data_IF_206879249431
#
_entry.id   IF_206879249431
#
_cell.length_a   1.000
_cell.length_b   1.000
_cell.length_c   1.000
_cell.angle_alpha   90.00
_cell.angle_beta   90.00
_cell.angle_gamma   90.00
#
_symmetry.space_group_name_H-M   'P 1'
#
loop_
_entity.id
_entity.type
_entity.pdbx_description
1 polymer ?
#
# COMPACT_ATOMS: atom_id res chain seq x y z
N UNK A 1 -72.82 2.50 15.06
CA UNK A 1 -72.75 3.85 14.33
C UNK A 1 -71.31 4.30 13.81
N UNK A 2 -71.26 5.12 13.31
CA UNK A 2 -70.12 5.23 12.29
C UNK A 2 -69.08 6.76 13.03
N UNK A 3 -67.99 6.21 13.12
CA UNK A 3 -67.09 7.07 13.42
C UNK A 3 -65.91 7.41 12.83
N UNK A 4 -65.91 7.91 11.93
CA UNK A 4 -64.98 8.73 10.83
C UNK A 4 -63.52 9.21 11.45
N UNK A 5 -62.30 8.48 11.12
CA UNK A 5 -60.77 9.01 11.24
C UNK A 5 -60.62 9.60 10.09
N UNK A 6 -60.34 10.96 10.77
CA UNK A 6 -59.30 12.12 9.77
C UNK A 6 -58.05 11.62 9.82
N UNK A 7 -57.49 11.52 8.25
CA UNK A 7 -56.44 11.02 8.38
C UNK A 7 -55.51 13.21 7.75
N UNK A 8 -54.41 13.33 8.64
CA UNK A 8 -53.99 14.97 8.68
C UNK A 8 -52.65 14.08 7.83
N UNK A 9 -52.58 14.51 6.36
CA UNK A 9 -51.46 14.12 5.81
C UNK A 9 -50.88 16.00 6.27
N UNK A 10 -49.34 15.54 6.35
CA UNK A 10 -48.53 16.70 7.24
C UNK A 10 -47.71 16.24 5.56
N UNK A 11 -47.61 16.93 4.44
CA UNK A 11 -46.56 17.42 3.47
C UNK A 11 -45.44 18.15 4.50
N UNK A 12 -44.37 17.54 4.55
CA UNK A 12 -42.83 18.19 4.72
C UNK A 12 -42.17 17.98 3.09
N UNK A 13 -41.99 19.55 2.73
CA UNK A 13 -41.49 20.08 1.66
C UNK A 13 -39.65 19.95 2.49
N UNK A 14 -38.73 19.26 1.29
CA UNK A 14 -37.33 19.49 1.86
C UNK A 14 -36.75 20.91 1.86
N UNK A 15 -36.55 21.21 2.80
CA UNK A 15 -35.68 22.43 3.21
C UNK A 15 -34.64 22.20 2.62
N UNK A 16 -34.33 23.41 1.35
CA UNK A 16 -32.80 22.95 0.16
C UNK A 16 -31.87 23.35 1.17
N UNK A 17 -30.73 21.86 1.68
CA UNK A 17 -29.75 22.24 2.08
C UNK A 17 -28.32 23.16 1.37
N UNK A 18 -28.36 23.91 2.05
CA UNK A 18 -27.03 25.35 1.02
C UNK A 18 -26.18 24.21 1.32
N UNK A 19 -25.75 23.91 0.02
CA UNK A 19 -24.22 23.73 -0.57
C UNK A 19 -23.37 25.08 -0.21
N UNK A 20 -22.68 25.07 1.12
CA UNK A 20 -22.05 25.73 1.76
C UNK A 20 -20.78 25.18 2.79
N UNK A 21 -19.70 25.17 1.69
CA UNK A 21 -18.05 24.47 2.83
C UNK A 21 -17.30 24.16 1.63
N UNK A 22 -17.33 24.38 -0.55
CA UNK A 22 -16.70 23.80 -1.02
C UNK A 22 -15.75 25.15 -1.36
N UNK A 23 -15.62 26.26 -1.23
CA UNK A 23 -14.54 27.26 -1.44
C UNK A 23 -13.26 27.24 -0.31
N UNK A 24 -12.94 26.79 0.95
CA UNK A 24 -12.06 26.48 1.74
C UNK A 24 -11.01 25.58 1.64
N UNK A 25 -11.59 24.41 0.72
CA UNK A 25 -10.63 23.35 0.77
C UNK A 25 -9.99 23.60 -0.89
N UNK A 26 -11.15 23.63 -1.27
CA UNK A 26 -10.16 24.03 -2.91
C UNK A 26 -8.85 25.04 -2.90
N UNK A 27 -8.55 25.74 -2.51
CA UNK A 27 -7.72 26.67 -2.28
C UNK A 27 -6.65 26.02 -1.65
N UNK A 28 -6.62 25.33 -0.83
CA UNK A 28 -5.93 24.59 -0.27
C UNK A 28 -4.85 23.05 -0.94
N UNK A 29 -6.00 22.80 -1.73
CA UNK A 29 -5.60 21.88 -2.92
C UNK A 29 -4.58 21.99 -4.20
N UNK A 30 -5.17 23.65 -4.46
CA UNK A 30 -4.34 23.72 -5.29
C UNK A 30 -2.54 24.16 -5.57
N UNK A 31 -2.20 22.98 -6.00
CA UNK A 31 -0.62 23.06 -6.89
C UNK A 31 -0.30 23.21 -8.33
N UNK A 32 0.28 24.48 -8.30
CA UNK A 32 0.77 25.14 -9.60
C UNK A 32 2.06 23.72 -10.02
N UNK A 33 1.72 22.69 -10.70
CA UNK A 33 2.58 21.46 -11.36
C UNK A 33 3.25 22.18 -12.05
N UNK A 34 4.07 22.46 -12.24
CA UNK A 34 5.22 23.12 -12.91
C UNK A 34 5.12 21.92 -14.84
N UNK A 35 4.99 22.81 -16.09
CA UNK A 35 5.13 22.19 -17.07
C UNK A 35 6.05 21.28 -17.40
N UNK A 36 6.11 20.05 -17.79
CA UNK A 36 7.12 19.14 -18.57
C UNK A 36 6.99 17.75 -17.81
N UNK A 37 8.36 16.98 -18.44
CA UNK A 37 7.90 15.65 -18.27
C UNK A 37 8.40 15.31 -16.23
N UNK A 38 7.91 14.15 -16.42
CA UNK A 38 7.75 13.17 -14.66
C UNK A 38 9.15 13.60 -13.82
N UNK A 39 10.22 13.73 -14.66
CA UNK A 39 11.75 13.25 -14.41
C UNK A 39 12.04 14.90 -14.14
N UNK A 40 11.60 15.75 -14.94
CA UNK A 40 12.07 17.31 -14.45
C UNK A 40 11.04 17.95 -13.70
N UNK A 41 10.01 17.64 -13.69
CA UNK A 41 9.17 18.33 -12.53
C UNK A 41 10.19 17.43 -11.18
N UNK A 42 10.36 16.36 -10.66
CA UNK A 42 11.10 15.47 -9.86
C UNK A 42 12.14 16.55 -9.41
N UNK A 43 12.98 17.53 -10.46
CA UNK A 43 14.06 17.79 -9.89
C UNK A 43 13.80 19.22 -9.11
N UNK A 44 12.55 19.69 -9.62
CA UNK A 44 12.15 21.24 -8.90
C UNK A 44 12.05 21.26 -7.19
N UNK A 45 13.04 21.72 -6.59
CA UNK A 45 12.91 21.66 -5.66
C UNK A 45 11.88 23.10 -4.94
N UNK A 46 12.15 24.15 -5.93
CA UNK A 46 10.86 25.08 -5.16
C UNK A 46 9.41 24.48 -5.47
N UNK A 47 9.10 23.86 -6.37
CA UNK A 47 7.64 22.63 -6.48
C UNK A 47 7.34 22.38 -5.38
N UNK A 48 8.76 20.86 -4.83
CA UNK A 48 8.62 20.20 -4.29
C UNK A 48 8.94 20.63 -2.89
N UNK A 49 9.12 21.82 -2.35
CA UNK A 49 8.82 22.60 -0.93
C UNK A 49 7.41 23.13 -0.92
N UNK A 50 6.66 23.17 -1.72
CA UNK A 50 5.28 24.10 -1.85
C UNK A 50 4.77 22.46 -1.13
N UNK A 51 5.11 21.24 -1.98
CA UNK A 51 4.10 20.10 -1.69
C UNK A 51 4.49 19.73 -0.20
N UNK A 52 5.65 19.77 -0.19
CA UNK A 52 6.20 19.41 1.37
C UNK A 52 5.77 20.09 2.62
N UNK A 53 5.36 21.57 2.60
CA UNK A 53 4.51 22.56 3.07
C UNK A 53 3.36 22.20 3.24
N UNK A 54 2.74 21.22 2.94
CA UNK A 54 1.55 20.68 3.06
C UNK A 54 1.36 20.02 4.22
N UNK A 55 2.31 19.20 4.33
CA UNK A 55 2.42 18.43 5.46
C UNK A 55 3.16 19.01 7.17
N UNK A 56 3.08 18.64 7.85
CA UNK A 56 3.23 18.80 9.09
C UNK A 56 4.13 17.88 9.32
N UNK A 57 5.41 17.70 9.59
CA UNK A 57 6.51 17.00 9.73
C UNK A 57 6.89 17.45 11.07
N UNK A 58 7.60 16.16 12.07
CA UNK A 58 8.62 16.63 13.22
C UNK A 58 10.09 17.23 12.57
N UNK A 59 10.27 18.28 13.31
CA UNK A 59 12.00 18.42 12.84
C UNK A 59 12.87 18.23 14.10
N UNK A 60 12.37 17.40 14.63
CA UNK A 60 13.31 16.45 15.98
C UNK A 60 14.42 15.54 15.10
N UNK A 61 13.68 15.02 13.82
CA UNK A 61 14.49 14.13 12.73
C UNK A 61 14.14 13.70 11.57
N UNK A 62 15.77 14.02 10.82
CA UNK A 62 15.12 13.67 9.74
C UNK A 62 14.61 12.46 8.98
N UNK A 63 13.04 12.40 8.76
CA UNK A 63 12.34 11.53 8.40
C UNK A 63 12.40 10.12 7.70
N UNK A 64 12.76 9.35 7.49
CA UNK A 64 13.39 8.54 6.46
C UNK A 64 12.45 7.22 6.45
N UNK A 65 11.62 6.84 6.95
CA UNK A 65 10.83 5.64 7.34
C UNK A 65 9.52 6.10 7.28
N UNK A 66 8.71 6.82 5.88
CA UNK A 66 7.71 6.24 5.68
C UNK A 66 6.82 5.65 5.45
N UNK A 67 7.40 3.92 5.19
CA UNK A 67 6.84 2.82 5.10
C UNK A 67 5.66 2.21 6.68
N UNK A 68 6.18 2.79 7.31
CA UNK A 68 5.27 2.07 8.04
C UNK A 68 3.68 2.87 7.73
N UNK A 69 3.36 3.93 8.01
CA UNK A 69 2.40 4.55 7.32
C UNK A 69 2.54 6.01 6.18
N UNK A 70 1.57 6.07 5.77
CA UNK A 70 1.74 7.76 5.44
C UNK A 70 1.44 9.30 6.37
N UNK A 71 1.66 9.95 6.18
CA UNK A 71 1.36 10.95 7.19
C UNK A 71 0.15 11.42 6.37
N UNK A 72 -0.66 12.13 6.63
CA UNK A 72 -1.98 13.04 6.10
C UNK A 72 -1.22 14.44 5.58
N UNK A 73 -1.57 15.03 4.64
CA UNK A 73 -1.29 16.35 4.15
C UNK A 73 -2.41 17.05 5.04
N UNK A 74 -2.13 18.17 5.22
CA UNK A 74 -2.86 19.20 5.76
C UNK A 74 -4.29 19.35 5.26
N UNK A 75 -4.72 19.26 4.18
CA UNK A 75 -6.30 19.56 3.37
C UNK A 75 -6.47 18.06 3.85
N UNK A 76 -6.15 16.72 3.88
CA UNK A 76 -6.86 15.59 4.35
C UNK A 76 -6.60 15.18 5.64
N UNK A 77 -5.94 16.16 6.69
CA UNK A 77 -6.21 16.18 7.79
C UNK A 77 -7.38 16.93 8.71
N UNK A 78 -7.38 18.14 7.61
CA UNK A 78 -8.32 19.04 8.12
C UNK A 78 -9.82 18.12 7.95
N UNK A 79 -10.17 17.87 6.79
CA UNK A 79 -10.78 16.78 6.03
C UNK A 79 -11.11 15.61 7.42
N UNK A 80 -10.93 15.19 7.56
CA UNK A 80 -10.92 13.62 8.66
C UNK A 80 -11.03 14.36 9.99
N UNK A 81 -10.87 15.74 10.32
CA UNK A 81 -11.42 16.48 11.66
C UNK A 81 -12.93 16.84 11.55
N UNK A 82 -13.17 17.03 10.32
CA UNK A 82 -14.60 17.36 9.98
C UNK A 82 -15.49 16.37 10.07
N UNK A 83 -15.00 15.07 9.44
CA UNK A 83 -15.51 14.01 9.39
C UNK A 83 -15.95 13.39 10.71
N UNK A 84 -15.21 13.60 11.50
CA UNK A 84 -15.26 12.99 12.99
C UNK A 84 -16.14 13.46 13.47
N UNK A 85 -16.14 15.38 13.81
CA UNK A 85 -17.03 16.08 13.95
C UNK A 85 -18.51 15.51 13.60
N UNK A 86 -18.99 15.25 12.27
CA UNK A 86 -19.85 15.19 11.99
C UNK A 86 -20.39 13.63 11.76
N UNK A 87 -19.42 12.64 12.22
CA UNK A 87 -19.73 11.24 12.49
C UNK A 87 -20.30 11.33 14.05
N UNK A 88 -20.02 11.69 15.18
CA UNK A 88 -19.67 12.24 16.27
C UNK A 88 -21.16 12.69 16.89
N UNK A 89 -21.42 13.77 15.91
CA UNK A 89 -22.78 14.42 15.72
C UNK A 89 -23.82 14.09 15.66
N UNK A 90 -23.84 13.70 14.29
CA UNK A 90 -24.91 13.04 13.91
C UNK A 90 -25.31 11.59 14.01
N UNK A 91 -24.03 10.85 14.57
CA UNK A 91 -24.34 9.46 15.32
C UNK A 91 -24.95 8.50 14.47
N UNK A 92 -26.15 8.40 15.11
CA UNK A 92 -26.51 6.80 14.63
C UNK A 92 -27.76 7.23 12.93
N UNK A 93 -28.01 8.39 13.21
CA UNK A 93 -28.81 9.01 11.97
C UNK A 93 -27.94 8.85 10.90
N UNK A 94 -26.46 9.61 10.82
CA UNK A 94 -26.01 9.39 10.23
C UNK A 94 -25.31 7.82 9.53
N UNK A 95 -24.97 7.35 10.28
CA UNK A 95 -24.61 5.74 10.52
C UNK A 95 -25.53 4.93 9.54
N UNK A 96 -26.63 4.86 9.67
CA UNK A 96 -27.72 4.69 9.03
C UNK A 96 -28.68 5.18 7.66
N UNK A 97 -28.68 6.59 7.65
CA UNK A 97 -29.27 7.03 6.68
C UNK A 97 -28.25 7.59 5.49
N UNK A 98 -27.48 7.59 5.91
CA UNK A 98 -26.50 8.58 4.60
C UNK A 98 -25.18 8.11 4.31
N UNK A 99 -24.39 7.27 5.31
CA UNK A 99 -23.33 6.72 5.22
C UNK A 99 -23.37 5.01 3.91
N UNK A 100 -24.66 4.63 3.46
CA UNK A 100 -24.61 3.33 2.75
C UNK A 100 -24.07 4.23 1.42
N UNK A 101 -24.88 4.73 0.98
CA UNK A 101 -24.89 5.94 0.03
C UNK A 101 -23.19 6.61 -0.01
N UNK A 102 -22.66 7.67 1.14
CA UNK A 102 -21.26 7.39 0.97
C UNK A 102 -20.21 6.94 0.66
N UNK A 103 -20.68 5.08 1.24
CA UNK A 103 -19.15 4.47 1.30
C UNK A 103 -19.38 3.72 -0.43
N UNK A 104 -20.44 3.54 -0.95
CA UNK A 104 -20.50 3.22 -2.14
C UNK A 104 -19.94 4.14 -3.11
N UNK A 105 -20.03 5.76 -2.95
CA UNK A 105 -19.92 6.59 -3.57
C UNK A 105 -18.40 6.76 -3.32
N UNK A 106 -17.44 6.49 -2.29
CA UNK A 106 -15.93 5.98 -1.57
C UNK A 106 -15.39 5.22 -2.37
N UNK A 107 -16.33 4.04 -2.59
CA UNK A 107 -15.58 2.69 -3.45
C UNK A 107 -15.55 3.16 -4.65
N UNK A 108 -16.98 3.57 -5.19
CA UNK A 108 -16.57 4.22 -6.68
C UNK A 108 -15.57 5.19 -7.01
N UNK A 109 -15.57 5.88 -6.53
CA UNK A 109 -14.10 6.79 -6.73
C UNK A 109 -12.71 5.81 -6.79
N UNK A 110 -12.36 5.32 -5.53
CA UNK A 110 -11.09 3.75 -5.04
C UNK A 110 -10.77 3.35 -6.47
N UNK A 111 -11.94 2.34 -6.90
CA UNK A 111 -11.94 2.05 -8.00
C UNK A 111 -11.76 2.61 -9.39
N UNK A 112 -12.80 3.86 -9.72
CA UNK A 112 -11.73 4.57 -10.80
C UNK A 112 -10.12 4.77 -10.32
N UNK A 113 -10.03 5.05 -9.77
CA UNK A 113 -8.27 5.26 -9.36
C UNK A 113 -7.52 4.20 -9.44
N UNK A 114 -7.87 3.33 -9.31
CA UNK A 114 -7.05 1.63 -9.25
C UNK A 114 -7.99 0.79 -10.31
N UNK A 115 -8.35 1.53 -11.31
CA UNK A 115 -9.10 0.62 -12.82
C UNK A 115 -9.73 -0.43 -12.36
N UNK A 116 -10.33 -0.61 -11.74
CA UNK A 116 -11.59 -1.77 -11.31
C UNK A 116 -12.85 -1.18 -11.61
N UNK A 117 -13.95 -2.18 -11.71
CA UNK A 117 -15.33 -2.13 -11.27
C UNK A 117 -15.45 -1.64 -9.53
N UNK A 118 -16.35 -0.98 -9.37
CA UNK A 118 -16.58 -0.98 -7.94
C UNK A 118 -17.47 -2.56 -7.42
N UNK A 119 -17.75 -3.20 -8.18
CA UNK A 119 -18.12 -4.43 -7.61
C UNK A 119 -16.89 -5.67 -7.40
N UNK A 120 -15.69 -5.35 -7.86
CA UNK A 120 -14.92 -5.76 -7.55
C UNK A 120 -13.83 -5.66 -5.75
N UNK A 121 -14.64 -4.39 -5.76
CA UNK A 121 -13.52 -4.27 -4.11
C UNK A 121 -14.35 -3.82 -2.91
N UNK A 122 -13.76 -4.22 -1.72
CA UNK A 122 -14.63 -3.52 -0.64
C UNK A 122 -13.44 -3.21 0.19
N UNK A 123 -14.14 -2.46 1.34
CA UNK A 123 -12.92 -1.72 2.16
C UNK A 123 -12.64 -2.79 3.47
N UNK A 124 -11.30 -2.74 3.63
CA UNK A 124 -11.15 -3.44 5.04
C UNK A 124 -10.16 -2.51 5.61
N UNK A 125 -9.78 -2.73 6.94
CA UNK A 125 -8.86 -2.05 7.80
C UNK A 125 -7.62 -1.81 7.30
N UNK A 126 -6.82 -2.46 6.83
CA UNK A 126 -5.48 -2.33 6.11
C UNK A 126 -5.42 -3.37 4.86
N UNK A 127 -4.45 -3.55 4.09
CA UNK A 127 -3.80 -4.64 3.30
C UNK A 127 -3.47 -6.17 4.14
N UNK A 128 -3.48 -5.94 4.97
CA UNK A 128 -2.66 -7.47 5.74
C UNK A 128 -4.50 -8.18 6.19
N UNK A 129 -5.53 -7.14 6.60
CA UNK A 129 -6.77 -8.33 7.12
C UNK A 129 -7.14 -8.62 5.64
N UNK A 130 -7.12 -7.50 4.38
CA UNK A 130 -7.92 -8.09 3.14
C UNK A 130 -6.92 -8.98 2.61
N UNK A 131 -5.40 -9.01 2.75
CA UNK A 131 -5.18 -10.62 2.18
C UNK A 131 -4.95 -11.70 2.90
N UNK A 132 -5.12 -11.62 4.27
CA UNK A 132 -5.51 -12.66 5.76
C UNK A 132 -6.98 -13.09 5.27
N UNK A 133 -7.97 -12.31 4.76
CA UNK A 133 -9.16 -13.06 4.47
C UNK A 133 -8.88 -13.61 3.04
N UNK A 134 -8.43 -13.15 2.04
CA UNK A 134 -8.39 -13.67 0.93
C UNK A 134 -7.34 -15.01 0.93
N UNK A 135 -6.16 -15.23 1.41
CA UNK A 135 -5.37 -16.37 1.78
C UNK A 135 -6.34 -17.36 2.47
N UNK A 136 -6.72 -16.78 4.17
CA UNK A 136 -7.34 -17.97 4.98
C UNK A 136 -8.59 -18.68 3.94
N UNK A 137 -9.52 -17.74 3.60
CA UNK A 137 -10.82 -18.32 2.70
C UNK A 137 -10.73 -18.57 0.91
N UNK A 138 -9.34 -18.93 0.74
CA UNK A 138 -9.48 -19.32 -0.36
C UNK A 138 -9.22 -20.84 -0.72
N UNK A 139 -10.29 -21.51 -1.40
CA UNK A 139 -11.30 -22.42 -1.59
C UNK A 139 -10.25 -24.04 -2.36
N UNK A 140 -9.37 -23.48 -2.70
CA UNK A 140 -9.07 -24.41 -4.04
C UNK A 140 -7.63 -25.12 -3.89
N UNK A 141 -7.41 -24.95 -2.66
CA UNK A 141 -6.25 -25.40 -1.72
C UNK A 141 -6.89 -27.12 -1.35
N UNK A 142 -6.16 -28.16 -1.07
CA UNK A 142 -6.23 -29.32 -0.52
C UNK A 142 -5.86 -30.21 0.06
N UNK A 143 -5.80 -31.33 0.54
CA UNK A 143 -4.43 -32.32 0.83
C UNK A 143 -3.88 -32.70 -0.63
N UNK A 144 -2.37 -32.47 -0.29
CA UNK A 144 -1.20 -33.16 -1.33
C UNK A 144 -1.25 -31.80 -2.49
N UNK A 145 -1.80 -30.96 -2.03
CA UNK A 145 -1.57 -29.27 -3.03
C UNK A 145 -0.32 -28.89 -2.83
N UNK A 146 0.11 -27.92 -3.21
CA UNK A 146 1.21 -26.99 -2.47
C UNK A 146 0.72 -25.12 -2.60
N UNK A 147 1.00 -24.75 -1.97
CA UNK A 147 1.05 -23.03 -2.24
C UNK A 147 2.15 -22.28 -1.92
N UNK A 148 2.36 -21.64 -2.79
CA UNK A 148 3.73 -20.35 -2.90
C UNK A 148 3.87 -19.25 -2.47
N UNK A 149 5.56 -18.98 -1.68
CA UNK A 149 5.69 -17.63 -1.54
C UNK A 149 7.08 -17.46 -1.10
N UNK A 150 7.75 -16.04 -1.48
CA UNK A 150 8.97 -15.86 -1.51
C UNK A 150 9.48 -15.26 -0.13
N UNK A 151 10.80 -15.45 0.33
CA UNK A 151 11.54 -14.88 1.45
C UNK A 151 11.68 -13.24 1.29
N UNK A 152 11.08 -12.58 0.66
CA UNK A 152 10.96 -11.19 -0.03
C UNK A 152 9.34 -10.57 0.15
N UNK A 153 8.56 -11.79 0.70
CA UNK A 153 7.14 -11.39 0.71
C UNK A 153 6.63 -11.01 2.69
N UNK A 154 5.66 -10.43 2.75
CA UNK A 154 5.39 -9.52 4.22
C UNK A 154 5.38 -10.79 5.14
N UNK A 155 5.94 -10.75 6.39
CA UNK A 155 6.31 -11.90 7.20
C UNK A 155 4.53 -12.24 7.69
N UNK A 156 3.69 -11.62 7.93
CA UNK A 156 2.23 -12.06 8.28
C UNK A 156 1.76 -12.84 7.23
N UNK A 157 1.91 -12.27 5.59
CA UNK A 157 1.38 -13.32 4.65
C UNK A 157 1.80 -14.30 4.66
N UNK A 158 3.29 -14.58 5.26
CA UNK A 158 3.81 -15.74 4.79
C UNK A 158 3.37 -17.17 6.00
N UNK A 159 3.05 -16.49 7.42
CA UNK A 159 1.97 -17.08 8.21
C UNK A 159 1.11 -17.49 7.60
N UNK A 160 0.19 -16.32 7.14
CA UNK A 160 -1.09 -16.55 7.02
C UNK A 160 -1.14 -17.92 5.52
N UNK A 161 -0.13 -17.79 4.76
CA UNK A 161 0.08 -18.83 3.96
C UNK A 161 0.30 -20.11 4.60
N UNK A 162 1.15 -20.32 5.64
CA UNK A 162 1.67 -21.35 6.33
C UNK A 162 0.56 -22.29 6.96
N UNK A 163 -0.17 -21.09 7.62
CA UNK A 163 -1.63 -21.62 8.69
C UNK A 163 -2.48 -22.36 6.98
N UNK A 164 -3.31 -21.43 6.29
CA UNK A 164 -3.52 -22.44 5.05
C UNK A 164 -3.38 -23.72 4.53
N UNK A 165 -2.15 -23.79 4.55
CA UNK A 165 -1.52 -24.70 3.67
C UNK A 165 -1.33 -25.96 4.90
N UNK A 166 -1.45 -25.87 6.21
CA UNK A 166 -1.49 -26.61 7.76
C UNK A 166 -2.90 -27.17 7.93
N UNK A 167 -3.93 -25.95 7.54
CA UNK A 167 -5.33 -26.47 8.34
C UNK A 167 -6.06 -26.99 6.62
N UNK A 168 -5.17 -27.29 5.41
CA UNK A 168 -5.98 -27.69 4.48
C UNK A 168 -5.15 -29.12 4.18
N UNK A 169 -3.79 -29.47 4.95
CA UNK A 169 -3.02 -30.50 4.38
C UNK A 169 -2.49 -30.57 3.30
N UNK A 170 -2.22 -29.24 2.93
CA UNK A 170 -1.11 -28.71 1.55
C UNK A 170 -0.02 -28.26 2.18
N UNK A 171 1.16 -28.66 1.00
CA UNK A 171 2.68 -28.25 1.26
C UNK A 171 3.01 -26.77 0.89
N UNK A 172 4.12 -26.29 1.91
CA UNK A 172 4.72 -25.03 1.04
C UNK A 172 5.80 -24.92 0.47
N UNK A 173 5.83 -24.05 -0.42
CA UNK A 173 7.07 -24.32 -1.25
C UNK A 173 7.27 -22.42 -0.95
N UNK A 174 9.15 -22.45 -0.66
CA UNK A 174 9.03 -20.76 -0.56
C UNK A 174 10.65 -20.83 -1.87
N UNK A 175 10.07 -19.80 -2.06
CA UNK A 175 11.52 -19.01 -3.06
C UNK A 175 12.35 -18.02 -2.68
N UNK A 176 13.42 -18.14 -2.60
CA UNK A 176 14.28 -16.82 -2.59
C UNK A 176 14.69 -16.17 -3.23
N UNK A 177 14.41 -14.82 -3.32
CA UNK A 177 13.97 -13.72 -4.61
C UNK A 177 15.80 -13.69 -4.73
N UNK A 178 16.12 -13.68 -5.67
CA UNK A 178 17.90 -13.77 -6.52
C UNK A 178 18.80 -12.34 -5.70
N UNK A 179 19.49 -12.09 -5.30
CA UNK A 179 20.46 -10.70 -4.99
C UNK A 179 21.58 -11.04 -5.42
N UNK A 180 22.34 -10.10 -6.22
CA UNK A 180 21.57 -9.16 -6.44
C UNK A 180 20.08 -9.59 -7.59
N UNK A 181 19.16 -8.54 -7.59
CA UNK A 181 18.00 -9.08 -8.61
C UNK A 181 18.24 -8.77 -9.68
N UNK A 182 17.80 -8.88 -10.89
CA UNK A 182 17.19 -8.21 -12.17
C UNK A 182 16.35 -8.98 -12.88
N UNK A 183 15.40 -8.10 -13.50
CA UNK A 183 14.04 -8.93 -14.09
C UNK A 183 13.98 -10.49 -14.57
N UNK A 184 15.48 -10.94 -15.27
CA UNK A 184 15.62 -12.01 -16.26
C UNK A 184 15.79 -13.33 -14.81
N UNK A 185 16.42 -12.81 -14.05
CA UNK A 185 16.62 -13.73 -13.09
C UNK A 185 15.59 -14.06 -11.86
N UNK A 186 14.51 -12.73 -11.98
CA UNK A 186 13.61 -13.35 -11.26
C UNK A 186 12.48 -13.92 -11.73
N UNK A 187 12.18 -13.90 -12.91
CA UNK A 187 11.84 -14.38 -14.25
C UNK A 187 11.78 -16.26 -13.89
N UNK A 188 12.78 -16.44 -13.81
CA UNK A 188 14.21 -17.79 -13.98
C UNK A 188 14.04 -18.05 -12.90
N UNK A 189 13.79 -17.49 -11.76
CA UNK A 189 13.98 -18.03 -10.39
C UNK A 189 12.49 -19.13 -9.83
N UNK A 190 11.36 -18.03 -11.06
CA UNK A 190 10.03 -18.16 -9.97
C UNK A 190 9.48 -19.07 -11.39
N UNK A 191 9.93 -19.54 -12.37
CA UNK A 191 9.80 -20.57 -13.29
C UNK A 191 10.50 -21.88 -12.61
N UNK A 192 11.50 -21.93 -12.88
CA UNK A 192 12.22 -23.24 -12.11
C UNK A 192 11.69 -23.73 -11.04
N UNK A 193 10.92 -22.87 -9.99
CA UNK A 193 10.42 -22.78 -8.61
C UNK A 193 9.10 -23.84 -9.17
N UNK A 194 7.92 -22.99 -9.95
CA UNK A 194 7.36 -23.55 -10.70
C UNK A 194 7.09 -24.78 -11.34
N UNK A 195 7.96 -25.04 -11.93
CA UNK A 195 8.29 -26.09 -12.52
C UNK A 195 8.60 -27.57 -11.35
N UNK A 196 9.40 -26.94 -10.85
CA UNK A 196 9.82 -28.09 -9.40
C UNK A 196 8.31 -28.13 -8.87
N UNK A 197 7.07 -27.68 -8.70
CA UNK A 197 6.05 -27.80 -8.05
C UNK A 197 4.96 -27.35 -8.73
N UNK A 198 4.66 -28.80 -9.59
CA UNK A 198 3.63 -28.22 -10.59
C UNK A 198 2.13 -28.99 -9.77
N UNK A 199 1.81 -29.14 -8.43
CA UNK A 199 1.11 -28.95 -7.67
C UNK A 199 0.62 -27.31 -6.96
N UNK A 200 0.84 -26.74 -7.55
CA UNK A 200 1.10 -25.06 -7.04
C UNK A 200 -0.43 -24.90 -7.17
N UNK A 201 -1.13 -24.39 -6.01
CA UNK A 201 -2.62 -23.85 -6.17
C UNK A 201 -2.70 -22.25 -6.04
N UNK A 202 -1.91 -21.55 -5.42
CA UNK A 202 -1.72 -20.39 -4.72
C UNK A 202 -0.67 -19.48 -4.81
N UNK A 203 -0.10 -18.80 -5.51
CA UNK A 203 1.06 -17.76 -5.65
C UNK A 203 0.91 -16.75 -4.86
N UNK A 204 1.18 -16.35 -3.31
CA UNK A 204 1.74 -15.13 -3.19
C UNK A 204 2.75 -13.93 -3.77
N UNK A 205 2.41 -12.76 -4.38
CA UNK A 205 3.39 -11.99 -4.66
C UNK A 205 3.39 -10.61 -3.82
N UNK A 206 4.20 -10.64 -3.43
CA UNK A 206 4.32 -8.38 -2.99
C UNK A 206 4.96 -7.98 -4.02
N UNK A 207 4.32 -6.94 -4.51
CA UNK A 207 4.68 -6.15 -5.55
C UNK A 207 6.12 -5.02 -5.20
N UNK A 208 5.98 -4.29 -4.43
CA UNK A 208 6.71 -3.44 -4.11
C UNK A 208 7.13 -3.71 -2.21
N UNK A 209 8.55 -4.89 -2.38
CA UNK A 209 8.87 -5.32 -1.34
C UNK A 209 8.89 -4.28 -0.16
N UNK A 210 8.50 -4.60 1.17
CA UNK A 210 8.60 -3.85 2.56
C UNK A 210 10.23 -3.53 2.87
N UNK A 211 10.91 -5.03 2.34
CA UNK A 211 12.32 -4.78 3.50
C UNK A 211 13.29 -4.21 2.29
N UNK A 212 13.13 -4.18 1.41
CA UNK A 212 14.40 -3.87 0.19
C UNK A 212 14.00 -2.63 -0.74
N UNK A 213 12.27 -2.86 -0.43
CA UNK A 213 11.64 -1.96 -1.85
C UNK A 213 12.15 -2.39 -3.72
N UNK A 214 12.84 -3.56 -3.72
CA UNK A 214 12.60 -4.27 -5.03
C UNK A 214 10.91 -4.25 -5.70
N UNK A 215 10.95 -4.07 -6.91
CA UNK A 215 9.17 -3.98 -7.61
C UNK A 215 9.28 -5.37 -7.87
N UNK A 216 8.82 -6.54 -7.87
CA UNK A 216 8.56 -7.62 -8.59
C UNK A 216 8.18 -7.32 -10.28
N UNK A 217 8.37 -7.99 -11.15
CA UNK A 217 7.29 -7.86 -12.40
C UNK A 217 6.36 -8.83 -12.23
N UNK A 218 5.46 -8.07 -11.03
CA UNK A 218 4.31 -8.99 -11.02
C UNK A 218 3.42 -9.79 -12.51
N UNK A 219 2.87 -8.97 -13.30
CA UNK A 219 2.51 -8.87 -14.08
C UNK A 219 3.16 -10.11 -15.25
N UNK A 220 4.36 -9.74 -15.38
CA UNK A 220 4.90 -11.56 -16.30
C UNK A 220 5.01 -12.47 -15.33
N UNK A 221 5.13 -12.57 -13.94
CA UNK A 221 5.07 -13.36 -13.11
C UNK A 221 3.67 -14.31 -13.04
N UNK A 222 2.55 -13.62 -13.11
CA UNK A 222 1.20 -13.72 -13.22
C UNK A 222 1.26 -14.88 -14.70
N UNK A 223 1.57 -13.73 -15.66
CA UNK A 223 1.53 -15.10 -16.65
C UNK A 223 2.48 -16.15 -17.19
N UNK A 224 3.21 -16.20 -16.07
CA UNK A 224 3.59 -17.84 -15.64
C UNK A 224 3.05 -18.48 -14.95
N UNK A 225 2.18 -18.01 -14.36
CA UNK A 225 1.49 -18.95 -13.15
C UNK A 225 -0.02 -19.14 -13.69
N UNK A 226 -0.74 -18.54 -14.66
CA UNK A 226 -2.10 -18.45 -15.22
C UNK A 226 -2.26 -19.72 -16.10
N UNK A 227 -1.13 -20.21 -16.86
CA UNK A 227 -1.23 -21.28 -17.56
C UNK A 227 -1.05 -23.04 -17.05
N UNK A 228 -0.87 -22.44 -15.84
CA UNK A 228 -0.67 -23.86 -14.56
C UNK A 228 -1.39 -24.13 -13.77
N UNK A 229 -2.57 -23.16 -13.91
CA UNK A 229 -3.76 -23.20 -13.43
C UNK A 229 -4.01 -22.42 -12.05
N UNK A 230 -2.81 -21.73 -11.97
CA UNK A 230 -2.39 -21.09 -10.21
C UNK A 230 -2.79 -19.90 -10.32
N UNK A 231 -3.65 -19.90 -9.02
CA UNK A 231 -4.11 -18.30 -8.93
C UNK A 231 -3.23 -17.41 -8.39
N UNK A 232 -3.27 -16.00 -8.24
CA UNK A 232 -2.07 -15.04 -7.56
C UNK A 232 -3.01 -14.21 -6.49
N UNK A 233 -2.47 -14.13 -5.58
CA UNK A 233 -2.69 -13.20 -4.80
C UNK A 233 -1.76 -12.19 -4.39
N UNK A 234 -2.02 -10.87 -4.66
CA UNK A 234 -1.00 -9.54 -4.48
C UNK A 234 -1.15 -8.89 -4.00
N UNK A 235 0.17 -8.63 -2.71
CA UNK A 235 0.30 -7.69 -1.83
C UNK A 235 0.58 -6.05 -1.96
N UNK A 236 0.02 -5.40 -2.43
CA UNK A 236 0.10 -3.98 -3.13
C UNK A 236 0.29 -2.97 -2.15
N UNK A 237 0.38 -3.31 -0.85
CA UNK A 237 0.32 -2.30 0.51
C UNK A 237 1.58 -1.46 0.37
N UNK A 238 2.28 -1.81 -0.70
CA UNK A 238 3.17 -0.60 -0.82
C UNK A 238 4.11 0.28 -2.09
N UNK A 239 3.09 -0.55 -3.14
CA UNK A 239 3.25 -0.14 -4.29
C UNK A 239 1.63 0.41 -5.28
N UNK A 240 0.59 0.53 -4.10
CA UNK A 240 -0.34 1.22 -4.47
C UNK A 240 -0.32 2.78 -4.34
N UNK A 241 -0.42 3.77 -4.82
CA UNK A 241 -0.02 5.63 -4.11
C UNK A 241 1.53 5.46 -4.64
N UNK A 242 2.52 4.90 -4.15
CA UNK A 242 3.75 4.98 -4.78
C UNK A 242 3.78 4.83 -5.77
N UNK A 243 4.06 4.13 -6.53
CA UNK A 243 4.19 3.69 -8.18
C UNK A 243 2.64 4.01 -9.40
N UNK A 244 3.14 4.26 -10.37
CA UNK A 244 1.71 4.38 -10.94
C UNK A 244 1.21 2.85 -11.56
N UNK A 245 -0.08 2.64 -10.99
CA UNK A 245 -0.61 1.46 -10.92
C UNK A 245 -2.21 1.04 -11.31
N UNK A 246 -2.75 0.15 -11.92
CA UNK A 246 -3.85 -0.22 -12.10
C UNK A 246 -4.19 -1.96 -11.72
N UNK A 247 -5.58 -2.11 -11.61
CA UNK A 247 -5.74 -3.71 -11.48
C UNK A 247 -5.26 -4.33 -13.05
N UNK A 248 -5.28 -3.52 -14.29
CA UNK A 248 -4.54 -4.77 -15.49
C UNK A 248 -3.44 -4.79 -15.57
N UNK A 249 -2.22 -3.75 -15.02
CA UNK A 249 -1.36 -4.28 -14.86
C UNK A 249 -0.92 -4.70 -13.71
N UNK A 250 -1.27 -5.08 -13.08
CA UNK A 250 -1.16 -6.70 -12.35
C UNK A 250 -1.69 -7.61 -12.83
N UNK A 251 -2.55 -7.61 -13.68
CA UNK A 251 -3.50 -8.51 -14.17
C UNK A 251 -3.81 -9.93 -12.70
N UNK A 252 -3.81 -9.34 -11.68
CA UNK A 252 -3.81 -10.56 -10.82
C UNK A 252 -5.39 -11.20 -10.44
N UNK A 253 -5.35 -12.28 -9.47
CA UNK A 253 -6.93 -13.01 -9.35
C UNK A 253 -6.80 -11.75 -8.27
N UNK A 254 -6.29 -11.70 -6.85
CA UNK A 254 -6.72 -11.37 -6.05
C UNK A 254 -5.82 -9.76 -5.64
N UNK A 255 -5.98 -8.74 -4.77
CA UNK A 255 -5.06 -7.80 -4.28
C UNK A 255 -5.65 -7.46 -3.29
N UNK A 256 -4.14 -6.68 -2.55
CA UNK A 256 -4.43 -6.15 -1.21
C UNK A 256 -3.82 -4.89 -1.02
N UNK A 257 -4.69 -3.86 -0.68
CA UNK A 257 -4.53 -2.74 -1.00
C UNK A 257 -4.32 -1.84 0.47
N UNK A 258 -3.10 -1.11 0.86
CA UNK A 258 -3.83 0.10 1.54
C UNK A 258 -3.68 1.76 1.18
N UNK A 259 -5.06 2.30 1.79
CA UNK A 259 -5.26 3.60 1.31
C UNK A 259 -4.04 4.65 2.69
N UNK A 260 -4.05 4.25 3.76
CA UNK A 260 -2.87 4.74 4.51
C UNK A 260 -2.00 4.83 4.18
N UNK A 261 -0.88 4.39 3.61
CA UNK A 261 0.12 4.57 3.19
C UNK A 261 0.69 5.64 2.25
N UNK A 262 0.76 5.34 0.89
CA UNK A 262 1.20 6.27 0.09
C UNK A 262 0.11 6.89 -0.72
N UNK A 263 -1.13 7.05 0.11
CA UNK A 263 -2.05 7.85 -0.75
C UNK A 263 -2.47 8.59 0.63
N UNK A 264 -2.41 8.40 1.72
CA UNK A 264 -2.11 9.09 3.20
C UNK A 264 -3.44 9.54 3.27
N UNK A 265 -4.45 8.60 3.35
CA UNK A 265 -5.92 8.49 3.57
C UNK A 265 -5.51 8.64 5.69
N UNK A 266 -6.26 8.60 6.21
CA UNK A 266 -6.23 8.14 7.99
C UNK A 266 -5.86 6.99 8.29
N UNK A 267 -5.24 6.02 8.92
CA UNK A 267 -4.57 4.99 9.11
C UNK A 267 -6.05 4.62 9.49
N UNK A 268 -6.13 3.25 9.47
CA UNK A 268 -7.00 2.51 9.37
C UNK A 268 -7.96 2.05 8.07
N UNK A 269 -7.70 2.65 7.05
CA UNK A 269 -8.27 1.84 5.35
C UNK A 269 -7.75 1.36 5.04
N UNK A 270 -7.77 0.48 4.52
CA UNK A 270 -7.03 -0.41 3.51
C UNK A 270 -8.76 -1.32 2.21
N UNK A 271 -8.23 -1.66 0.93
CA UNK A 271 -9.39 -2.18 0.62
C UNK A 271 -8.75 -3.72 -0.13
N UNK A 272 -9.52 -4.27 0.32
CA UNK A 272 -9.43 -5.94 -0.78
C UNK A 272 -10.31 -6.13 -2.12
N UNK A 273 -9.45 -6.11 -3.61
CA UNK A 273 -9.85 -6.32 -4.74
C UNK A 273 -9.96 -7.89 -5.09
N UNK A 274 -10.85 -8.31 -5.83
CA UNK A 274 -11.46 -9.75 -5.97
C UNK A 274 -11.54 -9.18 -7.79
N UNK A 275 -11.29 -10.35 -8.75
CA UNK A 275 -11.46 -10.29 -10.21
C UNK A 275 -12.79 -10.64 -10.12
N UNK A 276 -13.60 -10.10 -11.05
CA UNK A 276 -14.96 -10.69 -10.89
C UNK A 276 -15.46 -11.91 -11.11
N UNK A 277 -15.16 -12.40 -12.04
CA UNK A 277 -15.01 -14.34 -12.45
C UNK A 277 -14.08 -14.58 -11.48
N UNK A 278 -13.21 -14.31 -10.48
CA UNK A 278 -12.75 -15.48 -8.97
C UNK A 278 -13.46 -15.02 -7.94
N UNK A 279 -14.71 -14.55 -7.88
CA UNK A 279 -15.54 -14.44 -6.71
C UNK A 279 -15.57 -15.72 -5.81
N UNK A 280 -15.98 -16.27 -6.60
CA UNK A 280 -16.30 -17.94 -6.57
C UNK A 280 -15.11 -18.72 -6.00
N UNK A 281 -13.55 -18.18 -5.70
CA UNK A 281 -12.82 -18.95 -5.36
C UNK A 281 -12.19 -18.58 -3.72
N UNK A 282 -13.34 -17.53 -3.53
CA UNK A 282 -12.65 -17.05 -2.01
C UNK A 282 -14.34 -16.90 -0.82
N UNK A 283 -14.28 -18.23 -0.35
CA UNK A 283 -15.22 -18.36 0.44
C UNK A 283 -15.75 -17.48 1.59
N UNK A 284 -17.00 -17.21 2.11
CA UNK A 284 -17.74 -15.94 2.73
C UNK A 284 -16.90 -15.79 3.91
N UNK A 285 -16.64 -14.59 4.11
CA UNK A 285 -16.24 -14.45 5.87
C UNK A 285 -16.94 -15.13 7.35
N UNK A 286 -16.23 -15.79 8.07
CA UNK A 286 -16.85 -16.72 8.84
C UNK A 286 -17.82 -16.32 9.63
N UNK A 287 -18.87 -17.29 9.36
CA UNK A 287 -20.16 -16.65 9.61
C UNK A 287 -21.28 -15.28 9.45
N UNK A 288 -20.74 -14.47 8.51
CA UNK A 288 -21.15 -13.80 7.94
C UNK A 288 -22.34 -13.80 6.62
N UNK A 289 -23.65 -13.83 6.99
CA UNK A 289 -25.08 -13.65 6.36
C UNK A 289 -25.39 -12.06 5.95
N UNK A 290 -24.91 -11.12 5.96
CA UNK A 290 -25.27 -9.77 5.83
C UNK A 290 -24.95 -9.15 4.42
N UNK A 291 -24.12 -10.19 3.97
CA UNK A 291 -24.50 -9.34 2.25
C UNK A 291 -24.39 -10.42 1.40
N UNK A 292 -25.27 -10.61 0.02
CA UNK A 292 -25.17 -11.72 -0.59
C UNK A 292 -24.05 -12.37 -0.73
N UNK A 293 -23.73 -13.92 -1.40
CA UNK A 293 -23.00 -14.94 -1.56
C UNK A 293 -22.24 -14.18 -3.00
N UNK A 294 -23.01 -13.41 -3.84
CA UNK A 294 -22.68 -12.69 -5.00
C UNK A 294 -21.75 -11.72 -4.86
N UNK A 295 -21.83 -11.28 -3.90
CA UNK A 295 -21.30 -9.07 -3.22
C UNK A 295 -19.98 -10.19 -2.66
N UNK A 296 -19.09 -9.58 -3.28
CA UNK A 296 -17.50 -8.90 -2.60
C UNK A 296 -17.57 -8.69 -1.09
N UNK A 297 -18.48 -8.06 -0.68
CA UNK A 297 -19.02 -7.41 0.85
C UNK A 297 -19.24 -8.51 1.69
N UNK A 298 -19.42 -9.98 0.87
CA UNK A 298 -19.79 -11.36 2.02
C UNK A 298 -18.29 -11.97 1.76
N UNK A 299 -17.22 -11.65 1.81
CA UNK A 299 -15.52 -12.17 1.45
C UNK A 299 -15.24 -11.23 2.60
N UNK A 300 -15.87 -10.17 3.86
CA UNK A 300 -15.14 -9.22 4.32
C UNK A 300 -15.81 -8.94 5.49
N UNK A 301 -15.90 -9.28 6.63
CA UNK A 301 -16.62 -8.79 7.60
C UNK A 301 -15.75 -7.69 8.68
N UNK A 302 -16.35 -6.68 8.66
CA UNK A 302 -15.57 -5.84 9.50
C UNK A 302 -16.24 -5.10 10.77
N UNK A 303 -17.31 -5.63 10.87
CA UNK A 303 -18.38 -4.77 11.83
C UNK A 303 -18.61 -3.63 11.68
N UNK A 304 -18.69 -2.65 12.97
CA UNK A 304 -18.91 -1.05 13.07
C UNK A 304 -17.44 -0.72 12.85
N UNK A 305 -16.94 0.09 11.51
CA UNK A 305 -15.50 0.77 11.30
C UNK A 305 -15.73 2.08 11.84
N UNK A 306 -14.63 2.75 11.85
CA UNK A 306 -13.96 4.66 11.88
C UNK A 306 -14.69 5.14 10.56
N UNK A 307 -16.18 5.65 10.65
CA UNK A 307 -16.78 5.96 9.16
C UNK A 307 -15.78 7.08 8.62
N UNK A 308 -15.51 8.31 9.83
CA UNK A 308 -14.37 9.24 9.49
C UNK A 308 -13.21 9.11 8.64
N UNK A 309 -12.61 7.88 9.03
CA UNK A 309 -11.65 7.42 8.36
C UNK A 309 -11.81 7.20 6.42
N UNK A 310 -12.94 6.19 6.41
CA UNK A 310 -13.60 6.14 4.91
C UNK A 310 -14.14 7.27 4.21
N UNK A 311 -14.74 8.48 4.88
CA UNK A 311 -15.08 9.52 4.60
C UNK A 311 -14.36 10.53 4.08
N UNK A 312 -12.50 10.46 4.49
CA UNK A 312 -11.51 11.39 4.00
C UNK A 312 -11.03 10.55 2.63
N UNK A 313 -11.52 9.62 2.36
CA UNK A 313 -10.44 8.61 1.29
C UNK A 313 -10.36 9.73 -0.02
N UNK A 314 -11.83 10.18 -0.41
CA UNK A 314 -11.70 11.03 -1.32
C UNK A 314 -10.84 12.24 -1.38
N UNK A 315 -10.79 13.03 0.03
CA UNK A 315 -9.69 13.86 0.04
C UNK A 315 -8.16 13.69 -0.02
N UNK A 316 -7.88 12.37 0.14
CA UNK A 316 -6.65 11.87 -0.04
C UNK A 316 -6.32 11.74 -1.07
N UNK A 317 -7.42 11.35 -2.09
CA UNK A 317 -7.43 10.53 -3.47
C UNK A 317 -7.37 11.87 -3.96
N UNK A 318 -7.85 12.92 -4.20
CA UNK A 318 -7.91 14.08 -4.67
C UNK A 318 -6.58 14.99 -4.51
N UNK A 319 -5.73 15.21 -3.14
CA UNK A 319 -4.39 15.57 -3.23
C UNK A 319 -3.41 15.00 -3.75
N UNK A 320 -3.61 13.27 -4.04
CA UNK A 320 -3.05 12.96 -4.69
C UNK A 320 -3.35 13.45 -6.58
N UNK A 321 -4.22 13.18 -7.17
CA UNK A 321 -4.59 13.55 -8.04
C UNK A 321 -4.11 14.91 -8.31
N UNK A 322 -3.89 15.84 -7.60
CA UNK A 322 -3.66 17.74 -8.16
C UNK A 322 -1.84 17.57 -8.05
N UNK A 323 -1.11 16.71 -7.48
CA UNK A 323 0.03 16.27 -7.92
C UNK A 323 0.44 15.72 -9.40
N UNK A 324 -0.34 14.98 -9.44
CA UNK A 324 -0.38 13.40 -10.13
C UNK A 324 0.88 12.49 -10.16
N UNK A 325 0.07 10.87 -10.59
CA UNK A 325 0.98 10.07 -10.12
C UNK A 325 2.55 9.89 -10.32
N UNK A 326 2.63 10.16 -11.76
CA UNK A 326 3.79 10.05 -11.99
C UNK A 326 4.49 11.18 -11.54
N UNK A 327 4.16 12.50 -11.53
CA UNK A 327 5.04 13.28 -11.01
C UNK A 327 5.66 12.86 -9.62
N UNK A 328 4.55 11.91 -8.61
CA UNK A 328 4.61 11.74 -7.28
C UNK A 328 5.81 10.28 -7.82
N UNK A 329 5.86 9.69 -8.23
CA UNK A 329 6.50 8.16 -8.67
C UNK A 329 7.86 8.64 -8.92
N UNK A 330 8.10 9.67 -9.90
CA UNK A 330 9.36 10.38 -10.51
C UNK A 330 10.48 11.13 -9.38
N UNK A 331 8.92 11.82 -8.56
CA UNK A 331 10.11 12.39 -7.15
C UNK A 331 10.79 11.92 -5.89
N UNK A 332 9.95 10.32 -6.00
CA UNK A 332 10.20 9.67 -4.98
C UNK A 332 11.30 8.73 -5.29
N UNK A 333 11.44 8.07 -6.26
CA UNK A 333 12.41 7.80 -7.45
C UNK A 333 14.11 8.11 -7.08
N UNK A 334 13.54 9.78 -7.81
CA UNK A 334 14.68 10.76 -7.93
C UNK A 334 15.14 11.20 -6.23
N UNK A 335 14.62 11.07 -5.20
CA UNK A 335 15.28 11.29 -3.82
C UNK A 335 15.57 9.65 -3.36
N UNK A 336 15.10 8.91 -3.91
CA UNK A 336 16.08 7.30 -3.60
C UNK A 336 17.08 7.44 -4.41
N UNK A 337 16.99 7.58 -5.48
CA UNK A 337 18.52 7.61 -6.62
C UNK A 337 19.39 8.86 -6.23
N UNK A 338 19.37 9.69 -5.62
CA UNK A 338 19.74 10.98 -5.20
C UNK A 338 21.29 10.53 -4.28
N UNK A 339 20.42 9.64 -2.96
CA UNK A 339 21.31 8.98 -2.00
C UNK A 339 22.05 7.50 -2.12
N UNK A 340 21.48 7.03 -3.37
CA UNK A 340 21.61 5.27 -3.50
C UNK A 340 22.67 5.58 -4.70
N UNK A 341 23.04 6.28 -5.69
CA UNK A 341 24.25 6.93 -6.62
C UNK A 341 25.53 7.55 -5.97
N UNK A 342 25.27 8.08 -4.71
CA UNK A 342 26.37 8.43 -3.82
C UNK A 342 26.92 7.37 -3.08
N UNK A 343 26.71 6.37 -2.61
CA UNK A 343 27.07 5.38 -1.96
C UNK A 343 26.97 4.05 -2.51
N UNK A 344 26.43 3.61 -3.14
CA UNK A 344 26.56 2.28 -3.86
C UNK A 344 28.11 1.98 -5.05
N UNK A 345 28.86 2.20 -4.68
CA UNK A 345 30.60 2.82 -5.30
C UNK A 345 31.39 2.51 -4.03
N UNK A 346 30.80 2.79 -2.92
CA UNK A 346 31.33 3.19 -1.35
C UNK A 346 31.73 2.01 -1.07
N UNK A 347 33.00 1.78 -0.71
CA UNK A 347 33.36 0.35 -0.08
C UNK A 347 32.79 -0.13 1.43
N UNK A 348 32.21 -1.13 1.21
CA UNK A 348 31.60 -1.82 2.49
C UNK A 348 29.97 -1.47 2.43
N UNK A 349 29.44 -1.10 1.10
CA UNK A 349 28.22 -0.62 1.09
C UNK A 349 27.36 -1.43 0.41
N UNK A 350 26.56 -2.18 0.96
CA UNK A 350 25.52 -2.73 -0.27
C UNK A 350 24.27 -2.50 -0.20
N UNK A 351 23.81 -1.59 -1.18
CA UNK A 351 22.33 -1.43 -1.58
C UNK A 351 21.73 -3.06 -2.45
N UNK A 352 21.12 -3.09 -2.01
CA UNK A 352 19.71 -4.37 -2.13
C UNK A 352 18.82 -4.30 -3.32
N UNK A 353 18.75 -3.22 -4.23
CA UNK A 353 18.02 -2.97 -5.31
C UNK A 353 18.85 -2.98 -6.46
N UNK A 354 17.94 -2.88 -7.26
CA UNK A 354 19.27 -3.04 -8.61
C UNK A 354 19.32 -1.76 -9.40
N UNK A 355 20.20 -1.49 -9.98
CA UNK A 355 20.19 -0.16 -10.70
C UNK A 355 19.27 -0.16 -11.99
N UNK A 356 17.99 -0.69 -12.11
CA UNK A 356 17.01 -1.07 -12.80
C UNK A 356 15.70 -0.10 -12.14
N UNK A 357 15.16 1.59 -13.17
CA UNK A 357 14.66 1.84 -13.01
C UNK A 357 13.06 1.44 -12.91
N UNK A 358 12.35 -0.27 -13.54
CA UNK A 358 11.58 -0.79 -13.49
C UNK A 358 11.60 -1.57 -12.25
N UNK A 359 12.26 -1.82 -11.67
CA UNK A 359 12.06 -2.49 -10.64
C UNK A 359 12.61 -1.70 -9.07
N UNK A 360 12.21 -0.75 -9.17
CA UNK A 360 12.56 0.16 -8.00
C UNK A 360 11.41 1.53 -7.59
N UNK A 361 11.15 1.73 -6.19
CA UNK A 361 10.56 2.38 -6.48
C UNK A 361 11.19 3.79 -5.28
N UNK A 362 10.34 4.27 -4.42
CA UNK A 362 11.23 5.00 -2.80
C UNK A 362 11.68 3.95 -2.24
N UNK A 363 11.62 2.79 -1.97
CA UNK A 363 11.92 1.84 -0.81
C UNK A 363 13.15 1.40 -1.26
N UNK A 364 14.25 1.74 -0.59
CA UNK A 364 15.52 0.85 -0.52
C UNK A 364 16.25 0.54 0.92
N UNK A 365 16.74 -1.10 0.45
CA UNK A 365 17.00 -1.92 1.68
C UNK A 365 18.51 -1.49 1.55
N UNK A 366 19.45 -1.32 2.76
CA UNK A 366 20.84 -1.67 2.58
C UNK A 366 21.70 -2.15 3.98
N UNK A 367 23.20 -3.00 3.42
CA UNK A 367 23.67 -3.29 4.39
C UNK A 367 24.91 -2.47 4.82
N UNK A 368 25.82 -2.91 5.64
CA UNK A 368 26.96 -2.09 5.89
C UNK A 368 28.23 -3.00 6.20
N UNK A 369 29.05 -3.33 5.61
CA UNK A 369 30.41 -4.37 6.14
C UNK A 369 29.79 -5.62 6.66
N UNK A 370 29.13 -6.57 5.62
CA UNK A 370 28.34 -7.91 5.88
C UNK A 370 27.65 -7.96 6.71
N UNK A 371 27.01 -6.64 7.44
CA UNK A 371 26.08 -6.37 9.07
C UNK A 371 24.52 -7.24 8.69
N UNK A 372 24.85 -8.40 8.70
CA UNK A 372 22.96 -9.31 8.26
C UNK A 372 22.45 -9.62 9.43
N UNK A 373 23.07 -9.34 10.58
CA UNK A 373 22.06 -9.89 11.74
C UNK A 373 21.20 -8.55 12.08
N UNK A 374 19.86 -8.79 12.86
CA UNK A 374 18.63 -7.74 13.40
C UNK A 374 19.92 -7.23 14.25
N UNK A 375 20.61 -7.09 15.07
CA UNK A 375 21.43 -6.68 16.09
C UNK A 375 22.21 -5.67 15.65
N UNK A 376 23.07 -5.84 14.95
CA UNK A 376 23.45 -5.12 13.87
C UNK A 376 23.19 -4.15 13.19
N UNK A 377 22.06 -4.63 12.22
CA UNK A 377 21.19 -3.58 11.52
C UNK A 377 20.18 -2.63 12.43
N UNK A 378 20.03 -3.13 13.63
CA UNK A 378 18.97 -2.20 14.71
C UNK A 378 20.40 -1.16 15.24
N UNK A 379 21.76 -1.56 15.61
CA UNK A 379 22.38 -0.69 16.21
C UNK A 379 23.24 0.30 14.89
N UNK A 380 23.35 -0.25 13.77
CA UNK A 380 23.13 0.86 12.32
C UNK A 380 22.34 1.78 12.17
N UNK A 381 20.99 1.62 12.53
CA UNK A 381 19.76 2.52 12.39
C UNK A 381 19.90 3.23 13.66
N UNK A 382 20.05 2.97 14.77
CA UNK A 382 20.13 3.46 16.32
C UNK A 382 21.57 4.81 15.83
N UNK A 383 22.77 4.38 15.13
CA UNK A 383 23.65 5.26 14.67
C UNK A 383 23.72 6.18 13.82
N UNK A 384 22.54 6.07 12.85
CA UNK A 384 22.20 7.14 11.72
C UNK A 384 20.73 8.11 12.52
N UNK A 385 19.95 7.59 14.05
CA UNK A 385 19.68 8.64 14.57
C UNK A 385 20.26 9.45 15.73
N UNK A 386 20.76 8.94 16.19
CA UNK A 386 21.76 9.31 17.66
C UNK A 386 22.81 10.27 17.07
N UNK A 387 23.49 9.90 16.11
CA UNK A 387 24.88 10.88 15.09
C UNK A 387 24.26 11.85 14.56
N UNK A 388 23.54 11.54 13.69
CA UNK A 388 22.93 12.48 12.31
C UNK A 388 21.75 12.78 12.41
N UNK A 389 20.58 12.42 13.22
CA UNK A 389 19.37 12.91 13.64
C UNK A 389 18.54 11.94 12.21
N UNK A 390 19.15 10.66 11.92
CA UNK A 390 18.14 10.52 10.54
C UNK A 390 17.59 9.02 11.07
N UNK A 391 16.30 9.62 10.64
CA UNK A 391 15.24 7.98 11.42
C UNK A 391 15.46 7.15 10.40
N UNK A 392 15.81 6.17 10.32
CA UNK A 392 15.27 4.76 9.31
C UNK A 392 15.16 3.70 10.37
N UNK A 393 14.73 2.53 9.96
CA UNK A 393 14.25 1.15 10.22
C UNK A 393 15.23 0.01 10.17
N UNK A 394 15.18 -1.05 10.45
CA UNK A 394 15.98 -2.18 10.37
C UNK A 394 14.77 -3.48 9.31
N UNK A 395 15.06 -3.91 8.89
CA UNK A 395 13.97 -5.72 8.26
C UNK A 395 14.55 -6.85 8.39
N UNK A 396 13.97 -7.62 8.68
CA UNK A 396 14.34 -8.97 8.97
C UNK A 396 13.26 -9.33 8.20
N UNK A 397 14.39 -11.10 7.38
CA UNK A 397 13.84 -12.56 7.32
C UNK A 397 14.25 -12.72 5.58
N UNK A 398 14.79 -11.62 5.49
CA UNK A 398 15.47 -11.72 4.00
C UNK A 398 16.84 -12.99 3.89
N UNK A 399 16.80 -13.86 2.70
CA UNK A 399 17.57 -14.81 2.62
C UNK A 399 18.99 -14.53 3.32
N UNK A 400 19.37 -13.53 2.58
CA UNK A 400 21.03 -13.17 2.72
C UNK A 400 21.22 -12.44 3.98
N UNK A 401 20.11 -12.18 5.13
CA UNK A 401 20.84 -11.04 6.03
C UNK A 401 19.90 -10.13 6.10
N UNK A 402 19.30 -9.76 6.95
CA UNK A 402 18.52 -8.38 7.31
C UNK A 402 19.35 -7.12 7.16
N UNK A 403 18.55 -6.14 7.22
CA UNK A 403 19.45 -4.53 6.60
C UNK A 403 18.36 -2.84 6.85
N UNK A 404 19.26 -2.20 6.87
CA UNK A 404 18.10 -1.10 6.95
C UNK A 404 17.79 -0.41 5.83
N UNK A 405 16.47 0.04 6.27
CA UNK A 405 15.55 -0.03 4.91
C UNK A 405 15.11 2.00 5.05
N UNK A 406 15.55 2.85 3.83
CA UNK A 406 14.97 3.92 3.74
C UNK A 406 13.90 4.18 3.34
N UNK A 407 12.98 5.07 3.57
CA UNK A 407 11.89 5.44 2.98
C UNK A 407 11.89 6.64 2.60
N UNK A 408 12.29 7.76 1.99
CA UNK A 408 11.80 8.71 1.54
C UNK A 408 10.61 9.38 1.21
N UNK A 409 9.44 10.34 1.56
CA UNK A 409 8.29 10.60 1.11
C UNK A 409 8.04 11.97 0.51
N UNK A 410 6.93 12.53 0.13
CA UNK A 410 6.67 14.07 -0.97
C UNK A 410 7.21 15.21 0.43
N UNK A 411 7.18 14.97 1.46
CA UNK A 411 7.90 16.23 2.52
C UNK A 411 9.27 16.03 2.45
N UNK A 412 10.37 14.85 1.52
CA UNK A 412 11.76 15.04 2.31
C UNK A 412 12.57 15.97 0.89
N UNK A 413 13.63 16.58 1.20
CA UNK A 413 14.48 17.67 0.54
C UNK A 413 15.27 16.73 -0.36
N UNK A 414 15.77 17.44 -1.47
CA UNK A 414 16.88 16.73 -1.94
C UNK A 414 18.37 16.64 -0.97
N UNK A 415 18.47 17.55 -0.17
CA UNK A 415 19.24 17.80 0.86
C UNK A 415 19.35 16.67 2.21
N UNK A 416 17.80 16.34 2.17
CA UNK A 416 18.16 15.11 3.28
C UNK A 416 18.43 13.87 2.51
N UNK A 417 18.40 13.68 1.61
CA UNK A 417 18.78 12.40 0.85
C UNK A 417 20.40 12.44 0.76
N UNK A 418 20.87 14.20 0.54
CA UNK A 418 22.47 13.98 0.74
C UNK A 418 22.73 13.68 2.16
N UNK A 419 22.20 14.42 2.96
CA UNK A 419 22.59 14.19 4.63
C UNK A 419 22.75 12.29 4.96
N UNK A 420 21.43 11.83 4.27
CA UNK A 420 21.46 10.17 4.57
C UNK A 420 22.90 9.34 3.48
N UNK A 421 23.54 10.35 2.45
CA UNK A 421 24.12 9.49 1.94
C UNK A 421 25.41 9.76 2.55
N UNK A 422 25.60 11.26 3.31
CA UNK A 422 27.08 11.61 4.13
C UNK A 422 27.21 10.68 5.37
N UNK A 423 25.62 10.28 5.85
CA UNK A 423 26.05 9.93 6.87
C UNK A 423 26.31 8.41 6.78
N UNK A 424 26.00 7.71 5.61
CA UNK A 424 26.06 6.09 5.30
C UNK A 424 27.47 6.12 5.17
N UNK A 425 28.24 7.25 4.14
CA UNK A 425 29.47 7.53 3.65
C UNK A 425 30.51 7.36 4.82
N UNK A 426 30.26 8.53 6.29
CA UNK A 426 30.86 8.45 7.08
C UNK A 426 31.31 6.86 7.82
N UNK A 427 30.14 6.59 7.93
CA UNK A 427 29.77 5.22 8.96
C UNK A 427 30.66 4.29 8.51
N UNK A 428 30.44 4.17 7.06
CA UNK A 428 30.95 2.81 6.07
C UNK A 428 33.07 2.99 6.25
N UNK A 429 33.04 4.37 6.20
CA UNK A 429 34.24 4.51 6.93
C UNK A 429 35.38 4.63 7.50
N UNK A 430 34.41 3.74 8.88
CA UNK A 430 34.91 3.60 10.49
C UNK A 430 35.45 1.79 10.21
N UNK A 431 34.49 1.14 9.60
CA UNK A 431 34.72 -0.12 9.03
C UNK A 431 33.91 -1.24 9.88
#
# INVERSE_FOLDING_TARGET
MKGAALAGAASFAPSGSTLLAASSSTALLALDVPDGPPQVVAKDEAFWARVAARYRVTDNVTNMEAGYFGLMALPVLEAFHRNIDRANRDSSFFARREYPAMLTAVRAQVATFVGSKPTELTFSRNATEALQALISQYNRVGAGDTIMYADLDYNAMQWSMNDLAARRGATVARLDIPEPASQSAILAAYTKALDANPKTRLLLLTHCNNKTGLLLPVKEIVALARPRGIHVVVDAAHSFGQVPLTMADLDADFVGLNLHKWIGAPVGVGAMYIREDRLSLIDRAHGDESAPITSIDSRLHTGTTNFATVMTVPDALEFQASIGVENKAARLRYLRDRWVSRVRTVNGVNVLTPDDATLVGAITGFRLHNRITTAQNQALANTLLDEFGIFTFQRTGLAKGDCVRVTPALYNSAADADKLADAIIKIAARG
#
